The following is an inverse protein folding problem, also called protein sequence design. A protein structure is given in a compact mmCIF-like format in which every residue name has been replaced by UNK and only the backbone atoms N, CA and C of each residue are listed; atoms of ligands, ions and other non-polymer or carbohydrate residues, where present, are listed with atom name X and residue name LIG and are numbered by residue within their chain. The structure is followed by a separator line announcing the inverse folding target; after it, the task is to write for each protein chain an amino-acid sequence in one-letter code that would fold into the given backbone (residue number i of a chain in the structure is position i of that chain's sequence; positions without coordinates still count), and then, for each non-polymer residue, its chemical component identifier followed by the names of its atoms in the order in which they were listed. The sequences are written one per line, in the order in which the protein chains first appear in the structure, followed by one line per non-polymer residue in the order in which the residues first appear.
data_IF_379408471431
#
_entry.id   IF_379408471431
#
_cell.length_a   1.000
_cell.length_b   1.000
_cell.length_c   1.000
_cell.angle_alpha   90.00
_cell.angle_beta   90.00
_cell.angle_gamma   90.00
#
_symmetry.space_group_name_H-M   'P 1'
#
loop_
_entity.id
_entity.type
_entity.pdbx_description
1 polymer ?
#
# COMPACT_ATOMS: atom_id res chain seq x y z
N UNK A 1 -3.22 -2.95 -1.48
CA UNK A 1 -2.44 -2.13 -0.92
C UNK A 1 -1.68 -2.46 0.39
N UNK A 2 -0.35 -2.70 0.55
CA UNK A 2 0.54 -2.88 1.68
C UNK A 2 1.19 -1.66 2.33
N UNK A 3 0.60 -1.99 3.50
CA UNK A 3 1.04 -1.45 5.07
C UNK A 3 2.24 -2.52 5.54
N UNK A 4 3.30 -0.81 6.10
CA UNK A 4 4.30 -1.87 7.75
C UNK A 4 3.82 -1.00 8.32
N UNK A 5 3.45 -2.15 9.15
CA UNK A 5 2.81 -1.58 10.36
C UNK A 5 4.64 -1.76 11.92
N UNK A 6 4.56 -0.88 12.74
CA UNK A 6 5.77 -1.13 13.32
C UNK A 6 5.49 -0.27 14.50
N UNK A 7 5.25 -1.25 15.47
CA UNK A 7 4.40 -1.51 16.87
C UNK A 7 5.21 -2.51 17.76
N UNK A 8 5.76 -2.06 19.09
CA UNK A 8 6.04 -3.18 20.29
C UNK A 8 4.94 -3.18 20.99
N UNK A 9 4.05 -2.61 20.88
CA UNK A 9 2.55 -3.26 22.04
C UNK A 9 1.92 -4.02 20.99
N UNK A 10 2.53 -5.67 21.41
CA UNK A 10 1.60 -6.53 20.77
C UNK A 10 -0.07 -6.57 20.72
N UNK A 11 -0.92 -6.22 21.56
CA UNK A 11 -2.19 -6.44 21.79
C UNK A 11 -2.69 -4.74 20.94
N UNK A 12 -1.93 -3.90 20.77
CA UNK A 12 -2.27 -2.75 20.10
C UNK A 12 -2.12 -3.26 18.40
N UNK A 13 -0.92 -3.72 18.00
CA UNK A 13 -0.38 -4.19 16.91
C UNK A 13 -1.15 -5.22 16.27
N UNK A 14 -1.96 -6.11 16.77
CA UNK A 14 -2.83 -7.22 16.56
C UNK A 14 -3.94 -6.86 15.97
N UNK A 15 -4.42 -5.44 16.86
CA UNK A 15 -6.25 -5.21 16.68
C UNK A 15 -5.78 -3.74 15.65
N UNK A 16 -4.54 -3.26 15.16
CA UNK A 16 -4.66 -2.41 14.05
C UNK A 16 -4.95 -3.02 12.96
N UNK A 17 -3.41 -4.58 13.07
CA UNK A 17 -3.11 -5.45 11.80
C UNK A 17 -5.06 -5.57 11.40
N UNK A 18 -5.49 -6.49 11.98
CA UNK A 18 -7.09 -7.09 11.75
C UNK A 18 -7.86 -6.07 11.58
N UNK A 19 -8.07 -4.69 12.19
CA UNK A 19 -8.69 -3.51 11.59
C UNK A 19 -8.26 -3.35 10.03
N UNK A 20 -7.14 -3.12 9.94
CA UNK A 20 -6.74 -2.70 8.62
C UNK A 20 -7.07 -3.52 7.26
N UNK A 21 -6.17 -5.28 7.80
CA UNK A 21 -7.01 -6.15 7.00
C UNK A 21 -8.11 -6.76 6.70
N UNK A 22 -9.05 -6.16 7.67
CA UNK A 22 -10.70 -6.08 7.03
C UNK A 22 -11.19 -4.96 6.39
N UNK A 23 -10.10 -3.82 6.00
CA UNK A 23 -9.95 -2.51 5.24
C UNK A 23 -9.33 -3.33 3.96
N UNK A 24 -9.23 -3.94 3.51
CA UNK A 24 -8.57 -5.19 2.39
C UNK A 24 -7.12 -4.50 2.28
N UNK A 25 -6.57 -4.40 3.29
CA UNK A 25 -4.82 -3.88 3.18
C UNK A 25 -4.09 -5.23 3.44
N UNK A 26 -3.06 -5.46 2.84
CA UNK A 26 -1.54 -6.09 3.64
C UNK A 26 -1.04 -5.72 4.59
N UNK A 27 -1.35 -6.12 5.89
CA UNK A 27 -0.07 -5.51 6.88
C UNK A 27 1.10 -6.32 7.08
N UNK A 28 1.71 -6.01 6.96
CA UNK A 28 3.15 -6.38 7.77
C UNK A 28 3.56 -5.59 8.82
N UNK A 29 3.76 -6.90 10.07
CA UNK A 29 4.01 -6.43 11.33
C UNK A 29 5.59 -6.30 11.86
N UNK A 30 5.82 -5.41 12.23
CA UNK A 30 7.33 -5.65 13.08
C UNK A 30 7.33 -5.14 14.54
N UNK A 31 7.86 -5.91 15.20
CA UNK A 31 8.31 -5.39 16.80
C UNK A 31 9.20 -4.64 16.97
N UNK A 32 10.09 -4.50 16.29
CA UNK A 32 11.91 -3.60 16.81
C UNK A 32 11.91 -2.63 15.50
N UNK A 33 12.70 -1.68 15.52
CA UNK A 33 12.79 -0.57 14.63
C UNK A 33 13.51 -1.09 13.84
N UNK A 34 14.79 -1.85 14.31
CA UNK A 34 15.61 -2.57 13.55
C UNK A 34 15.35 -3.32 12.09
N UNK A 35 13.65 -4.19 12.53
CA UNK A 35 13.38 -5.01 11.95
C UNK A 35 12.18 -4.20 10.52
N UNK A 36 12.10 -2.88 11.19
CA UNK A 36 11.31 -1.97 10.17
C UNK A 36 12.08 -1.73 9.75
N UNK A 37 13.46 -1.19 9.30
CA UNK A 37 14.71 -0.83 8.86
C UNK A 37 14.63 -1.82 7.54
N UNK A 38 15.13 -3.10 7.74
CA UNK A 38 15.42 -4.12 7.21
C UNK A 38 14.29 -4.62 6.05
N UNK A 39 12.53 -4.50 6.85
CA UNK A 39 10.83 -4.44 6.04
C UNK A 39 11.47 -3.46 4.85
N UNK A 40 11.90 -2.07 5.04
CA UNK A 40 11.98 -1.08 4.55
C UNK A 40 13.02 -1.47 3.11
N UNK A 41 14.14 -1.70 3.84
CA UNK A 41 14.99 -2.21 2.69
C UNK A 41 14.67 -3.11 1.27
N UNK A 42 13.85 -4.16 2.02
CA UNK A 42 13.73 -5.29 1.10
C UNK A 42 12.27 -5.41 0.56
N UNK A 43 11.54 -4.69 1.32
CA UNK A 43 9.88 -4.36 0.41
C UNK A 43 9.85 -2.85 0.16
N UNK A 44 8.48 -2.78 -0.90
CA UNK A 44 7.94 -1.38 -1.33
C UNK A 44 6.60 -1.50 -0.18
N UNK A 45 6.31 0.00 0.29
CA UNK A 45 4.94 -0.31 0.96
C UNK A 45 4.38 1.21 0.60
N UNK A 46 2.78 0.89 0.63
CA UNK A 46 2.23 2.57 0.23
C UNK A 46 1.54 2.93 0.90
N UNK A 47 1.96 2.78 2.58
CA UNK A 47 1.81 3.31 3.37
C UNK A 47 3.27 2.71 5.18
N UNK A 48 3.20 3.41 6.17
CA UNK A 48 4.05 3.19 7.13
C UNK A 48 3.47 3.33 8.18
N UNK A 49 2.61 2.99 9.37
CA UNK A 49 2.43 3.26 10.80
C UNK A 49 3.83 3.11 11.61
N UNK A 50 4.14 3.99 11.91
CA UNK A 50 5.27 4.07 12.61
C UNK A 50 5.40 4.38 14.41
N UNK A 51 5.60 3.55 15.47
CA UNK A 51 5.48 3.98 16.44
C UNK A 51 6.74 4.72 16.90
N UNK A 52 6.45 5.81 17.43
CA UNK A 52 8.07 6.72 17.80
C UNK A 52 8.83 6.01 18.61
N UNK A 53 8.58 5.10 19.38
CA UNK A 53 9.03 5.01 20.61
C UNK A 53 10.06 3.21 20.78
N UNK A 54 9.92 2.48 19.21
CA UNK A 54 10.82 1.42 19.16
C UNK A 54 11.70 1.15 19.83
N UNK A 55 11.76 -0.58 19.87
CA UNK A 55 13.69 -0.55 20.62
C UNK A 55 13.65 -0.78 19.38
N UNK A 56 15.53 -0.71 19.77
CA UNK A 56 16.80 -0.87 19.03
C UNK A 56 16.88 0.40 17.99
N UNK A 57 15.78 0.85 17.46
CA UNK A 57 15.59 1.98 16.11
C UNK A 57 14.97 2.71 16.58
N UNK A 58 14.84 3.98 16.99
CA UNK A 58 13.84 4.91 16.96
C UNK A 58 12.70 5.35 15.66
N UNK A 59 11.72 5.71 15.91
CA UNK A 59 10.96 6.34 14.79
C UNK A 59 11.52 7.07 14.28
N UNK A 60 11.88 7.91 14.68
CA UNK A 60 12.38 8.99 13.87
C UNK A 60 14.12 8.77 13.10
N UNK A 61 15.13 7.69 13.54
CA UNK A 61 15.78 7.38 12.72
C UNK A 61 15.72 6.53 11.40
N UNK A 62 14.50 5.59 11.53
CA UNK A 62 13.67 4.98 10.31
C UNK A 62 13.20 5.90 9.52
N UNK A 63 12.18 6.92 10.05
CA UNK A 63 11.80 8.11 9.14
C UNK A 63 13.00 8.90 8.16
N UNK A 64 13.98 9.03 8.76
CA UNK A 64 15.33 9.66 8.34
C UNK A 64 15.70 8.66 7.02
N UNK A 65 15.88 7.16 7.60
CA UNK A 65 16.51 6.24 6.34
C UNK A 65 15.54 6.25 5.33
N UNK A 66 14.15 6.11 5.78
CA UNK A 66 13.13 5.73 4.39
C UNK A 66 12.90 6.85 3.84
N UNK A 67 12.98 8.37 4.73
CA UNK A 67 12.68 9.28 3.14
C UNK A 67 14.07 10.13 2.41
N UNK A 68 15.32 9.24 2.74
CA UNK A 68 16.17 9.24 1.41
C UNK A 68 16.24 8.22 0.75
N UNK A 69 15.45 6.92 0.67
CA UNK A 69 15.15 6.09 0.01
C UNK A 69 13.85 6.35 -0.76
N UNK A 70 13.03 6.05 -0.16
CA UNK A 70 11.65 6.37 -0.90
C UNK A 70 10.93 7.81 -0.11
N UNK A 71 11.60 8.63 -0.52
CA UNK A 71 11.30 9.92 -0.39
C UNK A 71 8.99 10.38 -0.53
N UNK A 72 8.36 9.68 -1.29
CA UNK A 72 7.54 9.77 -1.61
C UNK A 72 6.26 8.76 -0.50
N UNK A 73 7.11 7.72 -0.05
CA UNK A 73 6.41 6.94 0.75
C UNK A 73 5.72 7.35 2.33
N UNK A 74 4.25 7.77 2.42
CA UNK A 74 3.74 8.61 3.40
C UNK A 74 4.23 7.65 4.49
N UNK A 75 3.95 8.27 5.51
CA UNK A 75 4.48 8.04 7.36
C UNK A 75 3.48 8.73 8.06
N UNK A 76 2.97 7.70 8.59
CA UNK A 76 1.96 8.10 9.66
C UNK A 76 2.56 7.47 11.43
N UNK A 77 2.97 8.64 12.32
CA UNK A 77 3.77 8.25 13.58
C UNK A 77 2.08 7.71 14.26
N UNK A 78 2.37 6.99 14.95
CA UNK A 78 1.51 6.52 16.19
C UNK A 78 2.18 6.94 17.54
N UNK A 79 1.89 7.21 18.28
CA UNK A 79 2.65 7.69 19.09
C UNK A 79 1.78 8.71 20.62
N UNK A 80 2.76 8.22 21.73
CA UNK A 80 2.23 8.51 23.41
C UNK A 80 2.46 10.10 23.35
N UNK A 81 2.94 10.39 22.31
CA UNK A 81 3.58 12.10 22.51
C UNK A 81 2.81 13.26 22.12
N UNK A 82 2.23 13.95 23.15
CA UNK A 82 0.98 14.84 23.09
C UNK A 82 1.23 15.95 22.42
N UNK A 83 2.64 16.35 22.80
CA UNK A 83 3.21 18.11 22.84
C UNK A 83 3.01 18.94 21.44
N UNK A 84 2.92 19.96 21.27
CA UNK A 84 3.10 20.67 20.21
C UNK A 84 3.94 20.35 19.25
N UNK A 85 5.44 20.45 20.53
CA UNK A 85 6.75 20.11 20.06
C UNK A 85 7.36 19.30 19.00
N UNK A 86 6.40 18.16 19.77
CA UNK A 86 7.10 16.85 19.11
C UNK A 86 6.48 16.69 18.21
N UNK A 87 4.91 17.15 17.73
CA UNK A 87 4.54 16.93 16.48
C UNK A 87 5.01 18.01 15.41
N UNK A 88 5.25 18.91 15.54
CA UNK A 88 6.28 19.81 14.73
C UNK A 88 7.29 19.28 14.20
N UNK A 89 7.75 18.33 15.85
CA UNK A 89 9.29 17.73 15.01
C UNK A 89 9.15 16.91 14.20
N UNK A 90 8.10 16.19 14.31
CA UNK A 90 8.21 14.89 13.66
C UNK A 90 7.60 15.00 12.09
N UNK A 91 6.53 16.02 11.78
CA UNK A 91 6.50 16.65 10.43
C UNK A 91 7.65 17.11 9.68
N UNK A 92 8.37 18.14 10.60
CA UNK A 92 9.58 18.50 10.02
C UNK A 92 10.55 17.99 10.05
N UNK A 93 10.97 16.32 9.85
CA UNK A 93 11.61 15.14 10.04
C UNK A 93 11.08 14.38 8.56
N UNK A 94 9.59 14.91 7.81
CA UNK A 94 9.24 14.58 7.16
C UNK A 94 8.31 13.32 7.01
N UNK A 95 7.73 12.79 8.22
CA UNK A 95 6.20 12.60 8.59
C UNK A 95 4.84 13.00 7.77
N UNK A 96 4.39 12.40 7.38
CA UNK A 96 3.20 12.41 7.00
C UNK A 96 1.64 12.99 7.48
N UNK A 97 1.52 12.43 8.29
CA UNK A 97 0.90 12.86 9.48
C UNK A 97 1.29 12.16 10.92
N UNK A 98 0.32 12.41 12.16
CA UNK A 98 0.28 12.39 13.34
C UNK A 98 -0.62 11.75 14.70
N UNK A 99 -0.72 10.85 14.90
CA UNK A 99 -1.83 9.82 15.65
C UNK A 99 -1.57 9.71 16.74
N UNK A 100 -1.85 10.51 17.97
CA UNK A 100 -1.78 10.33 18.74
C UNK A 100 -2.79 9.27 20.16
N UNK A 101 -2.20 8.47 21.23
CA UNK A 101 -2.76 7.41 21.40
C UNK A 101 -2.70 8.26 22.68
N UNK A 102 -3.87 7.22 23.43
CA UNK A 102 -4.85 6.75 22.34
C UNK A 102 -5.83 7.31 21.57
N UNK A 103 -6.22 6.90 20.17
CA UNK A 103 -6.59 6.29 19.18
C UNK A 103 -7.77 5.69 18.92
N UNK A 104 -8.75 5.88 18.21
CA UNK A 104 -10.14 5.00 17.65
C UNK A 104 -9.14 4.52 16.36
N UNK A 105 -9.83 3.12 15.85
CA UNK A 105 -9.22 2.41 14.42
C UNK A 105 -9.88 3.32 13.56
N UNK A 106 -11.04 3.25 13.64
CA UNK A 106 -11.52 4.36 12.44
C UNK A 106 -11.06 5.63 11.96
N UNK A 107 -10.38 6.35 13.06
CA UNK A 107 -9.39 7.73 13.01
C UNK A 107 -8.26 7.37 12.30
N UNK A 108 -7.57 6.14 12.59
CA UNK A 108 -6.23 5.52 12.05
C UNK A 108 -6.41 5.26 10.70
N UNK A 109 -8.14 4.61 10.55
CA UNK A 109 -8.56 4.10 8.74
C UNK A 109 -8.72 5.48 7.83
N UNK A 110 -9.34 6.18 8.41
CA UNK A 110 -9.51 7.68 7.91
C UNK A 110 -8.24 8.49 7.18
N UNK A 111 -7.16 8.04 8.23
CA UNK A 111 -5.82 8.88 8.16
C UNK A 111 -5.06 8.06 6.81
N UNK A 112 -4.94 6.97 7.13
CA UNK A 112 -4.46 5.79 6.32
C UNK A 112 -5.18 6.55 5.00
N UNK A 113 -6.51 6.42 4.82
CA UNK A 113 -7.16 6.35 3.17
C UNK A 113 -6.62 7.95 2.79
N UNK A 114 -6.38 8.82 3.94
CA UNK A 114 -5.78 9.78 3.18
C UNK A 114 -4.59 10.43 2.92
N UNK A 115 -3.91 9.74 3.41
CA UNK A 115 -2.55 9.81 2.94
C UNK A 115 -2.13 9.01 1.53
N UNK A 116 -2.82 7.63 1.84
CA UNK A 116 -2.74 6.77 0.08
C UNK A 116 -3.54 7.74 -0.68
N UNK A 117 -4.39 8.66 -0.68
CA UNK A 117 -4.87 9.70 -1.79
C UNK A 117 -3.81 10.75 -1.97
N UNK A 118 -2.80 11.16 -1.44
CA UNK A 118 -2.17 12.34 -1.40
C UNK A 118 -0.81 11.85 -2.61
N UNK A 119 -0.65 10.69 -2.51
CA UNK A 119 0.40 9.82 -3.28
C UNK A 119 -0.18 9.79 -4.85
N UNK A 120 -1.04 9.97 -5.09
CA UNK A 120 -1.48 10.15 -6.56
C UNK A 120 -2.31 11.32 -6.63
N UNK A 121 -1.11 12.49 -6.99
CA UNK A 121 -1.62 13.68 -7.80
C UNK A 121 -2.04 13.24 -9.34
N UNK A 122 -3.72 13.26 -9.26
CA UNK A 122 -4.24 13.75 -10.16
C UNK A 122 -5.97 13.49 -10.71
N UNK A 123 -6.60 13.73 -9.89
CA UNK A 123 -8.38 13.48 -10.09
C UNK A 123 -8.53 12.61 -8.78
N UNK A 124 -8.92 13.33 -7.76
CA UNK A 124 -8.90 12.50 -6.25
C UNK A 124 -9.06 11.06 -5.99
N UNK A 125 -9.33 10.41 -6.93
CA UNK A 125 -10.23 8.90 -6.48
C UNK A 125 -10.06 7.92 -7.89
N UNK A 126 -9.86 8.79 -8.46
CA UNK A 126 -10.09 8.11 -10.14
C UNK A 126 -8.48 7.71 -11.03
N UNK A 127 -8.23 6.58 -11.25
CA UNK A 127 -7.46 6.24 -12.13
C UNK A 127 -7.69 5.72 -13.61
N UNK A 128 -7.17 6.66 -14.49
CA UNK A 128 -8.25 6.49 -16.01
C UNK A 128 -7.01 5.41 -16.37
N UNK A 129 -7.22 4.51 -17.16
CA UNK A 129 -6.40 4.21 -18.71
C UNK A 129 -7.10 3.46 -19.59
N UNK A 130 -6.93 3.81 -20.94
CA UNK A 130 -7.96 3.64 -22.18
C UNK A 130 -9.41 3.95 -21.96
N UNK A 131 -10.19 2.81 -22.08
CA UNK A 131 -11.59 2.34 -21.56
C UNK A 131 -11.82 2.58 -19.60
N UNK A 132 -11.07 1.84 -19.02
CA UNK A 132 -11.09 1.78 -17.23
C UNK A 132 -10.97 3.32 -16.83
N UNK A 133 -11.94 3.01 -16.21
CA UNK A 133 -11.83 4.20 -14.48
C UNK A 133 -12.11 3.43 -13.53
N UNK A 134 -10.55 3.14 -12.67
CA UNK A 134 -10.72 2.93 -11.22
C UNK A 134 -10.80 3.71 -10.28
N UNK A 135 -11.76 3.48 -9.31
CA UNK A 135 -11.71 4.33 -8.03
C UNK A 135 -11.45 3.50 -7.04
N UNK A 136 -10.24 4.11 -6.29
CA UNK A 136 -9.40 3.69 -5.50
C UNK A 136 -9.88 3.62 -3.66
N UNK A 137 -10.94 4.51 -3.70
CA UNK A 137 -11.60 4.72 -2.23
C UNK A 137 -13.07 4.00 -2.34
N UNK A 138 -13.89 4.28 -3.82
CA UNK A 138 -14.90 2.89 -3.42
C UNK A 138 -14.55 1.18 -3.83
N UNK A 139 -13.06 1.02 -3.91
CA UNK A 139 -12.65 -0.12 -4.42
C UNK A 139 -13.53 -0.89 -5.71
N UNK A 140 -13.89 0.37 -6.52
CA UNK A 140 -14.79 -0.03 -7.93
C UNK A 140 -13.77 -0.07 -9.47
N UNK A 141 -14.52 -0.96 -10.43
CA UNK A 141 -13.86 -0.96 -11.90
C UNK A 141 -14.63 -0.11 -12.51
N UNK A 142 -14.54 0.52 -13.55
CA UNK A 142 -15.68 0.88 -14.41
C UNK A 142 -15.03 0.34 -15.76
N UNK A 143 -15.92 -0.18 -16.83
CA UNK A 143 -15.14 -0.06 -18.63
C UNK A 143 -16.30 0.53 -19.23
N UNK A 144 -16.30 1.70 -19.99
CA UNK A 144 -17.28 2.26 -21.20
C UNK A 144 -18.71 2.73 -20.17
N UNK A 145 -18.12 3.16 -18.58
CA UNK A 145 -19.55 3.23 -18.02
C UNK A 145 -20.17 2.31 -17.07
N UNK A 146 -19.62 0.94 -17.82
CA UNK A 146 -20.27 -0.47 -17.23
C UNK A 146 -19.16 -0.77 -15.92
N UNK A 147 -20.22 -1.00 -14.64
CA UNK A 147 -19.25 -1.82 -13.28
C UNK A 147 -18.67 -3.12 -13.70
N UNK A 148 -17.81 -3.20 -13.33
CA UNK A 148 -16.58 -4.60 -13.50
C UNK A 148 -16.73 -5.30 -12.29
N UNK A 149 -17.60 -6.35 -12.16
CA UNK A 149 -17.09 -6.80 -10.58
C UNK A 149 -15.78 -7.88 -10.55
N UNK A 150 -14.54 -7.04 -9.96
CA UNK A 150 -13.27 -7.71 -9.52
C UNK A 150 -13.51 -8.70 -7.92
N UNK A 151 -12.45 -9.26 -7.62
CA UNK A 151 -12.39 -9.69 -6.52
C UNK A 151 -11.30 -8.71 -5.82
N UNK A 152 -11.28 -8.86 -4.66
CA UNK A 152 -10.09 -8.06 -4.05
C UNK A 152 -8.53 -8.15 -4.60
N UNK A 153 -8.25 -9.60 -4.91
CA UNK A 153 -7.26 -9.73 -5.96
C UNK A 153 -6.90 -9.03 -6.88
N UNK A 154 -7.68 -9.08 -7.41
CA UNK A 154 -7.82 -8.67 -8.84
C UNK A 154 -8.19 -7.25 -8.60
N UNK A 155 -8.76 -6.46 -8.32
CA UNK A 155 -8.55 -5.12 -8.19
C UNK A 155 -7.29 -4.68 -7.73
N UNK A 156 -6.09 -5.71 -6.56
CA UNK A 156 -4.85 -4.96 -6.54
C UNK A 156 -4.40 -5.20 -7.54
N UNK A 157 -4.10 -6.34 -8.28
CA UNK A 157 -3.48 -6.10 -9.33
C UNK A 157 -3.37 -4.86 -10.58
N UNK A 158 -4.59 -5.09 -10.78
CA UNK A 158 -4.98 -3.87 -11.44
C UNK A 158 -4.45 -2.63 -11.26
N UNK A 159 -5.14 -2.48 -9.63
CA UNK A 159 -4.56 -0.74 -9.29
C UNK A 159 -3.14 -0.86 -9.29
N UNK A 160 -2.01 -2.33 -8.94
CA UNK A 160 -0.70 -2.07 -9.16
C UNK A 160 0.00 -1.31 -10.82
N UNK A 161 -0.83 -2.31 -11.47
CA UNK A 161 -0.73 -1.81 -13.31
C UNK A 161 -1.01 -0.62 -13.67
N UNK A 162 -2.18 -0.49 -13.44
CA UNK A 162 -2.38 1.60 -13.62
C UNK A 162 -2.02 2.10 -13.20
N UNK A 163 -1.01 2.19 -12.18
CA UNK A 163 -0.77 2.95 -11.09
C UNK A 163 0.61 3.52 -11.95
N UNK A 164 1.43 2.94 -12.73
CA UNK A 164 2.15 3.00 -13.85
C UNK A 164 2.10 2.23 -14.76
N UNK A 165 1.10 2.33 -16.00
CA UNK A 165 0.98 1.71 -17.08
C UNK A 165 2.22 1.38 -17.94
N UNK A 166 3.05 1.99 -18.61
CA UNK A 166 4.38 1.61 -18.90
C UNK A 166 5.00 0.67 -18.54
N UNK A 167 5.28 0.61 -17.41
CA UNK A 167 6.35 0.09 -16.61
C UNK A 167 6.14 -1.36 -16.49
N UNK A 168 7.23 -2.34 -15.97
CA UNK A 168 6.78 -3.72 -16.48
C UNK A 168 6.70 -3.82 -14.50
N UNK A 169 5.65 -4.69 -13.73
CA UNK A 169 5.64 -5.27 -12.55
C UNK A 169 5.71 -6.10 -12.46
N UNK A 170 7.04 -6.63 -12.16
CA UNK A 170 6.99 -8.19 -12.36
C UNK A 170 6.26 -8.82 -11.35
N UNK A 171 6.42 -10.30 -11.13
CA UNK A 171 5.76 -11.44 -10.68
C UNK A 171 5.99 -11.00 -9.15
N UNK A 172 7.08 -10.84 -8.66
CA UNK A 172 7.43 -10.58 -7.10
C UNK A 172 6.62 -9.25 -6.65
N UNK A 173 6.70 -8.31 -7.13
CA UNK A 173 6.43 -7.29 -7.09
C UNK A 173 4.55 -7.50 -6.77
N UNK A 174 3.92 -8.43 -7.98
CA UNK A 174 2.47 -8.44 -7.48
C UNK A 174 2.51 -9.37 -6.49
N UNK A 175 2.84 -10.37 -6.04
CA UNK A 175 3.51 -11.55 -4.60
C UNK A 175 2.99 -10.38 -3.92
N UNK A 176 4.06 -9.85 -3.99
CA UNK A 176 4.16 -8.25 -2.47
C UNK A 176 3.58 -7.85 -2.39
N UNK A 177 2.37 -7.44 -3.59
CA UNK A 177 1.06 -6.50 -3.33
C UNK A 177 -0.36 -7.32 -2.82
N UNK A 178 -0.24 -8.59 -2.79
CA UNK A 178 -1.08 -9.69 -2.61
C UNK A 178 -1.45 -10.38 -1.51
N UNK A 179 0.22 -10.29 -0.95
CA UNK A 179 0.30 -11.65 0.09
C UNK A 179 1.02 -10.60 1.24
N UNK A 180 0.75 -11.01 2.79
CA UNK A 180 1.90 -10.62 3.64
C UNK A 180 2.94 -11.87 3.69
N UNK A 181 3.56 -11.21 5.05
CA UNK A 181 4.78 -12.18 5.35
C UNK A 181 4.57 -13.51 6.04
N UNK A 182 4.64 -14.73 5.27
CA UNK A 182 4.01 -15.87 6.21
C UNK A 182 3.09 -16.64 5.28
N UNK A 183 2.18 -16.03 4.28
CA UNK A 183 1.16 -16.21 3.53
C UNK A 183 1.75 -17.80 2.88
N UNK A 184 1.31 -18.72 2.41
CA UNK A 184 1.83 -19.84 1.76
C UNK A 184 0.82 -19.45 -0.02
N UNK A 185 2.17 -19.16 -0.90
CA UNK A 185 1.48 -18.71 -2.15
C UNK A 185 1.76 -19.82 -3.11
N UNK A 186 0.18 -20.01 -3.59
CA UNK A 186 0.38 -20.92 -4.76
C UNK A 186 1.26 -20.64 -5.94
N UNK A 187 1.71 -21.69 -6.63
CA UNK A 187 3.14 -21.08 -7.44
C UNK A 187 2.56 -20.28 -8.86
N UNK A 188 1.16 -19.98 -9.10
CA UNK A 188 0.38 -20.18 -10.35
C UNK A 188 -0.66 -19.04 -9.69
N UNK A 189 -0.72 -18.60 -8.39
CA UNK A 189 -1.50 -18.10 -8.20
C UNK A 189 -1.92 -16.51 -8.79
N UNK A 190 -0.30 -15.58 -9.15
CA UNK A 190 -0.62 -14.87 -10.11
C UNK A 190 -1.25 -14.74 -11.46
N UNK A 191 -1.08 -16.12 -12.18
CA UNK A 191 -1.32 -15.81 -13.23
C UNK A 191 -2.91 -16.39 -13.72
N UNK A 192 -3.29 -17.09 -12.53
CA UNK A 192 -4.63 -17.32 -12.80
C UNK A 192 -5.54 -15.89 -12.60
N UNK A 193 -5.29 -15.32 -11.36
CA UNK A 193 -5.96 -13.89 -11.22
C UNK A 193 -5.58 -12.88 -12.78
N UNK A 194 -4.52 -12.87 -12.93
CA UNK A 194 -4.41 -12.52 -14.45
C UNK A 194 -5.35 -12.64 -15.18
N UNK A 195 -5.45 -14.43 -15.68
CA UNK A 195 -6.43 -14.84 -16.46
C UNK A 195 -7.97 -14.49 -16.34
N UNK A 196 -8.33 -14.34 -14.91
CA UNK A 196 -9.38 -14.13 -14.92
C UNK A 196 -9.70 -12.44 -15.31
N UNK A 197 -8.73 -11.86 -14.49
CA UNK A 197 -9.07 -10.32 -15.21
C UNK A 197 -8.70 -9.64 -16.71
N UNK A 198 -8.14 -10.72 -17.23
CA UNK A 198 -8.32 -10.60 -18.66
C UNK A 198 -9.39 -10.76 -19.37
N UNK A 199 -10.29 -11.75 -18.55
CA UNK A 199 -11.55 -12.22 -18.99
C UNK A 199 -12.65 -11.27 -18.54
N UNK A 200 -11.92 -10.55 -17.76
CA UNK A 200 -13.70 -9.46 -17.11
C UNK A 200 -13.22 -7.85 -18.01
N UNK A 201 -11.69 -7.55 -18.10
CA UNK A 201 -11.75 -6.20 -18.95
C UNK A 201 -11.19 -6.42 -19.90
N UNK A 202 -10.72 -7.34 -20.95
CA UNK A 202 -10.49 -7.54 -21.98
C UNK A 202 -8.98 -8.17 -22.19
N UNK A 203 -8.88 -9.00 -23.18
CA UNK A 203 -7.32 -9.63 -23.07
C UNK A 203 -6.17 -8.63 -23.82
N UNK A 204 -6.49 -8.14 -24.34
CA UNK A 204 -5.69 -6.74 -24.90
C UNK A 204 -5.49 -6.01 -23.58
N UNK A 205 -5.64 -5.23 -22.78
CA UNK A 205 -5.68 -4.24 -21.93
C UNK A 205 -3.98 -4.63 -21.07
N UNK A 206 -3.70 -5.58 -20.73
CA UNK A 206 -2.88 -6.51 -20.19
C UNK A 206 -1.74 -7.45 -20.77
N UNK A 207 -0.63 -6.89 -21.02
CA UNK A 207 0.82 -7.02 -21.62
C UNK A 207 1.25 -8.05 -21.17
N UNK A 208 1.71 -9.75 -20.65
CA UNK A 208 2.91 -10.31 -20.04
C UNK A 208 4.00 -10.27 -21.07
N UNK A 209 5.21 -9.72 -20.07
CA UNK A 209 6.39 -9.56 -20.89
C UNK A 209 7.14 -10.73 -20.15
N UNK A 210 7.36 -11.64 -21.14
CA UNK A 210 7.85 -12.85 -21.08
C UNK A 210 9.43 -12.93 -19.96
N UNK A 211 9.49 -13.64 -18.92
CA UNK A 211 10.63 -13.69 -17.50
C UNK A 211 10.95 -12.28 -17.41
N UNK A 212 9.62 -11.47 -17.30
CA UNK A 212 9.94 -9.97 -16.70
C UNK A 212 8.53 -9.81 -15.86
N UNK A 213 7.04 -10.39 -16.23
CA UNK A 213 6.19 -9.66 -15.73
C UNK A 213 4.88 -9.60 -16.43
N UNK A 214 4.18 -8.07 -16.16
CA UNK A 214 3.00 -7.90 -16.27
C UNK A 214 3.01 -5.97 -16.83
N UNK A 215 2.30 -5.42 -17.59
CA UNK A 215 2.56 -4.01 -17.75
C UNK A 215 0.86 -3.86 -18.60
N UNK A 216 0.81 -2.53 -18.72
CA UNK A 216 -0.66 -2.35 -19.23
C UNK A 216 -0.12 -1.93 -20.48
N UNK A 217 -1.30 -2.34 -21.85
CA UNK A 217 -0.55 -2.60 -22.82
C UNK A 217 -1.19 -1.30 -23.26
N UNK A 218 -0.54 -0.47 -24.24
CA UNK A 218 -0.45 0.80 -24.46
C UNK A 218 -2.02 0.72 -25.60
N UNK A 219 -2.87 1.48 -25.48
CA UNK A 219 -4.54 1.85 -26.29
C UNK A 219 -3.86 1.77 -27.82
N UNK A 220 -3.37 0.73 -29.21
CA UNK A 220 -4.30 0.93 -30.00
C UNK A 220 -4.77 1.95 -30.90
N UNK A 221 -4.57 2.58 -30.94
CA UNK A 221 -5.31 3.87 -31.69
C UNK A 221 -6.19 3.23 -32.57
#
# INVERSE_FOLDING_TARGET
MRILLAEDDRSQAESIQSWLEMDGYNVDWVERGDHAILAIEQHEYDCILLDRGLPKATGDEILQRLKKQYPDTPVIFLTARDTIQDRVQGLDLGANDYLVKPFSLEELSARVRAQLRQTQTTNLHEIKYANLILDTQAKTVFQDQQAIALTAKEFQILYKLMQKPEHIVTREQLEASLYAWGDEIESNAIEVNIYQLRKKIGNHLIKTIRGLGYRMNTPQE
#
